data_IF_692946707645
#
_entry.id   IF_692946707645
#
_cell.length_a   1.000
_cell.length_b   1.000
_cell.length_c   1.000
_cell.angle_alpha   90.00
_cell.angle_beta   90.00
_cell.angle_gamma   90.00
#
_symmetry.space_group_name_H-M   'P 1'
#
loop_
_entity.id
_entity.type
_entity.pdbx_description
1 polymer ?
#
# COMPACT_ATOMS: atom_id res chain seq x y z
N UNK A 1 9.34 -15.40 4.26
CA UNK A 1 10.21 -15.15 2.97
C UNK A 1 9.96 -15.51 1.11
N UNK A 2 9.59 -16.55 1.34
CA UNK A 2 9.34 -16.97 0.22
C UNK A 2 7.68 -16.61 -0.31
N UNK A 3 6.53 -15.76 0.83
CA UNK A 3 5.82 -15.48 1.03
C UNK A 3 6.25 -13.96 0.47
N UNK A 4 7.16 -13.34 0.62
CA UNK A 4 7.19 -12.01 0.20
C UNK A 4 7.48 -11.77 -1.69
N UNK A 5 8.13 -13.09 -1.66
CA UNK A 5 8.63 -12.78 -3.47
C UNK A 5 7.21 -13.45 -4.26
N UNK A 6 6.76 -13.96 -3.75
CA UNK A 6 5.28 -14.92 -3.86
C UNK A 6 4.69 -13.88 -4.12
N UNK A 7 4.34 -13.05 -3.31
CA UNK A 7 3.43 -11.68 -3.28
C UNK A 7 3.85 -10.91 -4.73
N UNK A 8 5.25 -10.51 -4.94
CA UNK A 8 5.43 -10.19 -5.64
C UNK A 8 5.40 -10.36 -7.17
N UNK A 9 5.40 -11.62 -6.94
CA UNK A 9 4.72 -12.54 -8.26
C UNK A 9 3.41 -12.57 -8.86
N UNK A 10 2.64 -12.72 -7.65
CA UNK A 10 1.02 -12.36 -7.65
C UNK A 10 0.97 -11.13 -8.01
N UNK A 11 1.34 -10.46 -7.52
CA UNK A 11 1.12 -8.96 -8.09
C UNK A 11 1.24 -8.79 -9.04
N UNK A 12 2.61 -9.33 -9.75
CA UNK A 12 2.53 -8.89 -11.36
C UNK A 12 1.28 -9.65 -12.43
N UNK A 13 1.22 -10.70 -11.80
CA UNK A 13 0.77 -12.03 -12.77
C UNK A 13 -1.05 -11.04 -12.30
N UNK A 14 -1.63 -10.19 -11.62
CA UNK A 14 -2.88 -9.73 -11.25
C UNK A 14 -2.62 -8.36 -12.36
N UNK A 15 -1.82 -7.89 -11.62
CA UNK A 15 -1.79 -6.43 -12.70
C UNK A 15 -1.55 -6.88 -14.79
N UNK A 16 -0.84 -7.98 -15.01
CA UNK A 16 -0.84 -8.69 -16.53
C UNK A 16 -2.59 -8.81 -16.72
N UNK A 17 -3.20 -9.30 -15.95
CA UNK A 17 -4.49 -9.87 -15.99
C UNK A 17 -5.43 -8.70 -16.03
N UNK A 18 -5.75 -7.22 -15.73
CA UNK A 18 -6.37 -6.63 -15.28
C UNK A 18 -6.52 -6.14 -17.38
N UNK A 19 -7.90 -5.56 -17.51
CA UNK A 19 -8.00 -5.43 -18.74
C UNK A 19 -7.48 -4.08 -19.40
N UNK A 20 -6.76 -3.30 -18.28
CA UNK A 20 -6.18 -1.97 -17.94
C UNK A 20 -4.97 -2.17 -18.78
N UNK A 21 -4.15 -3.31 -18.27
CA UNK A 21 -3.29 -3.62 -18.74
C UNK A 21 -2.99 -3.81 -20.32
N UNK A 22 -4.30 -5.08 -20.25
CA UNK A 22 -4.49 -5.80 -21.71
C UNK A 22 -4.60 -4.54 -23.06
N UNK A 23 -5.56 -3.99 -22.33
CA UNK A 23 -5.89 -2.94 -23.83
C UNK A 23 -5.32 -1.51 -23.83
N UNK A 24 -4.18 -0.86 -22.89
CA UNK A 24 -3.11 0.12 -22.72
C UNK A 24 -1.63 0.30 -22.66
N UNK A 25 -1.52 -1.28 -21.88
CA UNK A 25 -0.12 -1.59 -21.05
C UNK A 25 0.86 -2.76 -22.46
N UNK A 26 0.21 -3.13 -22.61
CA UNK A 26 0.88 -4.58 -23.58
C UNK A 26 2.56 -4.11 -23.89
N UNK A 27 3.19 -4.95 -23.57
CA UNK A 27 4.56 -4.88 -23.89
C UNK A 27 5.30 -3.67 -23.51
N UNK A 28 4.12 -2.96 -22.19
CA UNK A 28 5.45 -2.14 -21.72
C UNK A 28 5.87 -3.44 -20.37
N UNK A 29 7.25 -2.45 -19.18
CA UNK A 29 7.57 -2.89 -18.56
C UNK A 29 6.40 -2.60 -17.22
N UNK A 30 6.44 -3.57 -16.73
CA UNK A 30 5.69 -3.72 -15.32
C UNK A 30 6.75 -3.21 -14.09
N UNK A 31 6.59 -1.75 -13.36
CA UNK A 31 7.70 -1.17 -12.27
C UNK A 31 7.18 -1.39 -10.89
N UNK A 32 7.52 -2.52 -10.21
CA UNK A 32 7.10 -2.29 -8.61
C UNK A 32 8.66 -1.73 -7.91
N UNK A 33 7.25 -0.56 -7.23
CA UNK A 33 8.09 0.48 -6.56
C UNK A 33 8.42 -0.56 -4.75
N UNK A 34 9.56 -0.75 -3.73
CA UNK A 34 9.12 -1.33 -2.44
C UNK A 34 9.96 0.26 -1.49
N UNK A 35 9.98 0.46 -0.56
CA UNK A 35 10.49 1.17 0.59
C UNK A 35 11.76 0.21 0.60
N UNK A 36 12.21 0.98 1.37
CA UNK A 36 13.51 0.41 2.21
C UNK A 36 13.55 -0.93 3.47
N UNK A 37 12.37 -0.91 3.88
CA UNK A 37 12.23 -1.49 4.82
C UNK A 37 13.25 -3.28 4.46
N UNK A 38 13.63 -3.76 5.19
CA UNK A 38 14.75 -4.84 5.59
C UNK A 38 13.95 -6.37 5.10
N UNK A 39 12.50 -6.34 4.52
CA UNK A 39 12.16 -7.03 4.62
C UNK A 39 12.23 -7.44 3.31
N UNK A 40 12.17 -6.19 2.15
CA UNK A 40 12.37 -5.95 0.67
C UNK A 40 14.00 -6.63 0.43
N UNK A 41 15.21 -6.21 0.52
CA UNK A 41 16.22 -6.09 0.35
C UNK A 41 16.17 -7.90 0.16
N UNK A 42 15.61 -9.19 0.78
CA UNK A 42 15.94 -10.34 0.72
C UNK A 42 14.75 -11.00 -0.67
N UNK A 43 14.26 -10.14 -0.64
CA UNK A 43 12.94 -10.40 -1.86
C UNK A 43 13.23 -10.25 -3.24
N UNK A 44 13.83 -9.29 -3.70
CA UNK A 44 14.89 -9.18 -4.59
C UNK A 44 15.50 -10.24 -5.23
N UNK A 45 15.96 -10.91 -5.29
CA UNK A 45 16.98 -12.25 -5.03
C UNK A 45 16.22 -13.54 -4.89
N UNK A 46 14.96 -13.73 -4.67
CA UNK A 46 13.74 -14.80 -4.63
C UNK A 46 12.84 -14.43 -6.12
N UNK A 47 12.45 -13.26 -6.39
CA UNK A 47 11.34 -12.86 -7.98
C UNK A 47 12.02 -13.47 -8.56
N UNK A 48 10.89 -13.97 -9.75
CA UNK A 48 10.97 -14.82 -11.11
C UNK A 48 11.22 -13.93 -11.74
N UNK A 49 12.63 -14.43 -12.50
CA UNK A 49 13.20 -13.71 -13.80
C UNK A 49 12.65 -13.24 -15.17
N UNK A 50 11.59 -11.79 -14.87
CA UNK A 50 11.28 -11.64 -15.93
C UNK A 50 11.42 -10.22 -16.50
N UNK A 51 11.49 -10.57 -17.83
CA UNK A 51 12.45 -9.76 -18.87
C UNK A 51 11.48 -8.46 -18.73
N UNK A 52 10.11 -7.94 -18.53
CA UNK A 52 9.35 -6.87 -18.40
C UNK A 52 9.30 -6.41 -16.68
N UNK A 53 9.72 -7.03 -16.66
CA UNK A 53 9.49 -6.48 -14.60
C UNK A 53 10.99 -5.81 -14.27
N UNK A 54 10.85 -4.73 -13.33
CA UNK A 54 11.88 -4.15 -12.67
C UNK A 54 11.04 -3.61 -11.55
N UNK A 55 11.79 -4.07 -10.29
CA UNK A 55 12.31 -3.47 -8.80
C UNK A 55 12.84 -2.28 -8.94
N UNK A 56 12.17 -1.15 -8.30
CA UNK A 56 12.64 -0.07 -7.66
C UNK A 56 12.27 -0.20 -6.38
N UNK A 57 13.48 0.31 -5.42
CA UNK A 57 13.57 0.72 -3.98
C UNK A 57 13.89 2.08 -4.15
N UNK A 58 12.77 3.02 -3.06
CA UNK A 58 13.18 4.10 -2.37
C UNK A 58 13.91 4.39 -1.57
N UNK A 59 14.98 5.39 -1.76
CA UNK A 59 15.70 5.91 -0.60
C UNK A 59 15.16 5.69 1.18
N UNK A 60 16.32 5.39 1.92
CA UNK A 60 15.84 5.84 3.30
C UNK A 60 14.75 7.07 3.57
N UNK A 61 13.80 7.03 4.52
CA UNK A 61 13.47 8.16 5.00
C UNK A 61 12.71 8.91 3.80
N UNK A 62 11.81 8.11 2.47
CA UNK A 62 11.33 8.83 1.63
C UNK A 62 9.03 8.85 1.52
N UNK A 63 8.62 8.18 2.38
CA UNK A 63 7.62 8.31 2.28
C UNK A 63 6.83 9.30 1.56
N UNK A 64 6.89 10.33 1.45
CA UNK A 64 6.63 11.34 0.37
C UNK A 64 6.92 10.62 -1.19
N UNK A 65 7.21 10.09 -1.08
CA UNK A 65 7.89 9.06 -2.91
C UNK A 65 6.59 8.01 -2.93
N UNK A 66 6.20 7.64 -1.74
CA UNK A 66 5.36 6.28 -2.28
C UNK A 66 4.03 6.94 -1.86
N UNK A 67 3.21 6.89 -3.06
CA UNK A 67 1.74 6.65 -3.02
C UNK A 67 0.90 5.72 -1.92
N UNK A 68 1.55 5.03 -2.20
CA UNK A 68 0.58 4.29 -0.90
C UNK A 68 0.58 4.43 0.51
N UNK A 69 1.36 5.46 1.26
CA UNK A 69 1.29 6.00 2.18
C UNK A 69 0.34 6.80 2.40
N UNK A 70 0.22 7.87 1.28
CA UNK A 70 -1.68 8.53 1.31
C UNK A 70 -3.00 7.98 1.00
N UNK A 71 -2.83 6.60 0.44
CA UNK A 71 -3.68 5.45 0.51
C UNK A 71 -4.43 4.73 1.72
N UNK A 72 -2.85 4.98 2.58
CA UNK A 72 -2.88 4.03 4.00
C UNK A 72 -3.51 4.96 5.29
N UNK A 73 -2.88 6.33 5.14
CA UNK A 73 -3.69 7.10 5.84
C UNK A 73 -5.19 7.52 5.49
N UNK A 74 -6.00 7.60 4.44
CA UNK A 74 -7.23 7.64 4.22
C UNK A 74 -7.36 6.64 4.36
N UNK A 75 -7.20 4.74 4.44
CA UNK A 75 -7.64 4.17 4.68
C UNK A 75 -8.15 3.89 6.55
N UNK A 76 -6.56 4.21 6.89
CA UNK A 76 -6.77 4.60 8.46
C UNK A 76 -7.46 5.36 8.67
N UNK A 77 -8.20 6.90 8.26
CA UNK A 77 -8.96 7.21 8.67
C UNK A 77 -10.10 6.68 8.83
N UNK A 78 -10.33 6.14 7.62
CA UNK A 78 -11.86 5.34 7.76
C UNK A 78 -11.72 4.48 9.28
N UNK A 79 -10.98 3.21 9.26
CA UNK A 79 -11.05 2.50 9.83
C UNK A 79 -11.58 3.46 11.44
N UNK A 80 -10.58 4.20 11.79
CA UNK A 80 -10.85 5.01 12.94
C UNK A 80 -12.13 5.82 13.47
N UNK A 81 -12.96 6.52 12.03
CA UNK A 81 -14.49 6.58 11.96
C UNK A 81 -15.13 5.59 12.34
N UNK A 82 -15.06 4.35 12.18
CA UNK A 82 -15.86 2.96 12.19
C UNK A 82 -15.57 2.29 13.57
N UNK A 83 -13.72 2.22 14.21
CA UNK A 83 -13.78 2.39 15.22
C UNK A 83 -14.54 3.53 16.76
N UNK A 84 -14.52 4.26 15.78
CA UNK A 84 -15.44 5.52 17.32
C UNK A 84 -16.66 5.15 16.98
N UNK A 85 -17.27 5.07 16.01
CA UNK A 85 -18.64 4.81 15.69
C UNK A 85 -19.22 3.38 17.36
N UNK A 86 -18.03 2.93 17.00
CA UNK A 86 -18.13 1.25 17.79
C UNK A 86 -17.66 0.99 18.55
N UNK A 87 -17.18 2.01 19.51
CA UNK A 87 -16.74 2.16 20.76
C UNK A 87 -17.28 1.04 21.92
N UNK A 88 -18.17 1.26 21.91
CA UNK A 88 -18.89 -0.10 22.65
C UNK A 88 -18.62 -1.34 22.80
N UNK A 89 -18.54 -1.87 21.39
CA UNK A 89 -17.68 -3.18 21.48
C UNK A 89 -16.35 -3.68 21.61
N UNK A 90 -15.57 -2.28 21.89
CA UNK A 90 -14.09 -2.20 22.19
C UNK A 90 -14.08 -2.05 23.54
N UNK A 91 -14.78 -1.59 24.65
CA UNK A 91 -14.77 -1.16 25.63
C UNK A 91 -15.85 -2.31 27.10
N UNK A 92 -17.04 -2.42 26.35
CA UNK A 92 -18.00 -3.89 26.81
C UNK A 92 -17.61 -5.15 26.78
N UNK A 93 -16.79 -5.62 27.20
CA UNK A 93 -16.34 -7.13 26.75
C UNK A 93 -15.86 -8.21 27.73
N UNK A 94 -16.06 -8.86 28.07
CA UNK A 94 -16.15 -10.27 28.40
C UNK A 94 -14.32 -10.42 29.10
N UNK A 95 -13.83 -10.68 30.47
CA UNK A 95 -12.72 -11.05 30.66
C UNK A 95 -12.36 -12.12 30.11
N UNK A 96 -11.34 -11.84 29.44
CA UNK A 96 -10.58 -13.49 28.47
C UNK A 96 -10.97 -13.08 27.05
N UNK A 97 -11.97 -12.45 26.48
CA UNK A 97 -12.47 -11.91 24.81
C UNK A 97 -11.69 -10.85 24.34
N UNK A 98 -11.48 -10.24 25.23
CA UNK A 98 -11.00 -9.03 24.48
C UNK A 98 -10.14 -8.57 23.85
N UNK A 99 -9.66 -9.80 23.26
CA UNK A 99 -8.07 -9.66 22.40
C UNK A 99 -8.91 -10.27 21.17
N UNK A 100 -9.18 -11.34 21.22
CA UNK A 100 -10.01 -11.61 19.82
C UNK A 100 -10.94 -11.16 19.31
N UNK A 101 -12.06 -10.34 20.17
CA UNK A 101 -12.88 -9.48 19.69
C UNK A 101 -13.00 -8.02 19.06
N UNK A 102 -11.41 -7.69 19.67
CA UNK A 102 -11.30 -6.26 18.87
C UNK A 102 -10.57 -6.50 17.74
N UNK A 103 -9.47 -7.64 18.04
CA UNK A 103 -8.98 -7.96 16.36
C UNK A 103 -10.53 -8.31 14.98
N UNK A 104 -11.15 -9.38 15.96
CA UNK A 104 -12.72 -8.91 14.63
C UNK A 104 -13.16 -7.71 14.46
N UNK A 105 -13.51 -6.98 15.18
CA UNK A 105 -13.59 -5.20 15.13
C UNK A 105 -12.80 -4.56 14.76
N UNK A 106 -11.84 -4.55 14.53
CA UNK A 106 -10.69 -4.09 13.48
C UNK A 106 -10.00 -4.85 11.91
N UNK A 107 -10.84 -6.50 11.88
CA UNK A 107 -11.02 -6.50 10.66
C UNK A 107 -12.57 -6.33 10.13
N UNK A 108 -13.39 -6.36 10.41
CA UNK A 108 -14.58 -5.77 10.17
C UNK A 108 -14.79 -4.31 9.82
N UNK A 109 -13.68 -3.15 10.42
CA UNK A 109 -13.29 -2.23 10.52
C UNK A 109 -12.79 -1.95 9.08
N UNK A 110 -11.46 -2.44 8.79
CA UNK A 110 -10.88 -2.78 7.51
C UNK A 110 -11.80 -2.79 6.50
N UNK A 111 -12.53 -4.11 6.63
CA UNK A 111 -13.60 -4.30 5.13
C UNK A 111 -14.28 -3.18 5.12
N UNK A 112 -14.74 -2.42 5.75
CA UNK A 112 -15.93 -1.81 6.16
C UNK A 112 -14.94 -0.37 5.15
N UNK A 113 -13.76 -0.06 5.34
CA UNK A 113 -13.01 0.82 5.32
C UNK A 113 -12.18 0.90 4.14
N UNK A 114 -11.71 -0.66 3.11
CA UNK A 114 -11.11 -0.56 1.99
C UNK A 114 -12.12 -0.02 0.97
N UNK A 115 -13.58 0.40 0.62
CA UNK A 115 -13.93 0.65 -0.30
C UNK A 115 -13.47 1.92 -0.49
N UNK A 116 -12.78 2.42 0.26
CA UNK A 116 -12.02 4.11 -0.47
C UNK A 116 -11.27 4.13 -0.94
N UNK A 117 -10.73 2.67 -1.47
CA UNK A 117 -9.63 2.43 -2.16
C UNK A 117 -10.21 2.37 -4.09
N UNK A 118 -10.54 3.58 -4.28
CA UNK A 118 -11.08 3.63 -5.74
C UNK A 118 -9.75 4.37 -6.56
N UNK A 119 -9.47 3.91 -7.59
CA UNK A 119 -9.32 4.89 -8.78
C UNK A 119 -8.89 6.21 -8.75
N UNK A 120 -9.40 6.92 -8.00
CA UNK A 120 -9.77 8.21 -7.82
C UNK A 120 -8.78 8.63 -6.63
N UNK A 121 -8.98 8.12 -6.16
CA UNK A 121 -7.58 7.80 -4.33
C UNK A 121 -6.13 7.68 -4.93
N UNK A 122 -6.52 6.36 -5.58
CA UNK A 122 -4.63 5.52 -6.33
C UNK A 122 -4.13 7.19 -7.04
N UNK A 123 -4.52 8.03 -8.08
CA UNK A 123 -4.39 8.35 -8.67
C UNK A 123 -4.09 9.84 -8.16
N UNK A 124 -4.89 10.52 -7.15
CA UNK A 124 -4.45 11.58 -6.50
C UNK A 124 -3.20 11.18 -5.60
N UNK A 125 -3.04 10.21 -5.36
CA UNK A 125 -1.73 9.87 -3.94
C UNK A 125 -0.75 9.88 -5.20
N UNK A 126 -0.72 9.16 -6.34
CA UNK A 126 -0.06 9.18 -6.97
C UNK A 126 0.66 10.57 -8.02
N UNK A 127 -0.14 11.47 -8.20
CA UNK A 127 0.30 12.16 -8.46
C UNK A 127 0.94 13.41 -6.93
N UNK A 128 0.51 13.01 -6.05
CA UNK A 128 1.18 14.07 -4.96
C UNK A 128 2.47 13.15 -4.68
N UNK A 129 2.34 11.95 -4.68
CA UNK A 129 4.01 11.41 -4.69
C UNK A 129 5.24 11.72 -6.39
N UNK A 130 4.33 12.29 -7.49
CA UNK A 130 5.00 12.93 -8.31
C UNK A 130 5.86 13.98 -8.08
N UNK A 131 4.87 15.03 -7.45
CA UNK A 131 5.40 16.58 -7.20
C UNK A 131 6.72 16.18 -5.58
N UNK A 132 6.35 15.30 -5.19
CA UNK A 132 7.56 15.15 -4.33
C UNK A 132 8.76 14.55 -4.56
N UNK A 133 8.60 13.36 -5.44
CA UNK A 133 9.91 13.00 -6.66
C UNK A 133 10.40 13.93 -7.33
N UNK A 134 9.85 14.63 -7.53
CA UNK A 134 10.18 16.12 -8.48
C UNK A 134 10.70 16.84 -7.70
N UNK A 135 10.31 17.52 -6.22
CA UNK A 135 10.80 18.21 -5.55
C UNK A 135 12.45 17.53 -4.86
N UNK A 136 11.90 16.15 -4.80
CA UNK A 136 13.46 15.60 -4.32
C UNK A 136 14.67 15.74 -5.00
N UNK A 137 14.08 15.65 -6.57
CA UNK A 137 15.41 15.57 -7.66
C UNK A 137 15.41 16.98 -7.68
N UNK A 138 15.23 18.02 -7.16
CA UNK A 138 15.64 19.66 -7.14
C UNK A 138 16.49 19.88 -5.89
N UNK A 139 16.19 18.70 -4.91
CA UNK A 139 16.80 19.09 -3.66
C UNK A 139 15.71 19.96 -2.93
N UNK A 140 14.80 20.07 -3.24
CA UNK A 140 13.49 21.06 -2.42
C UNK A 140 13.15 20.54 -1.21
N UNK A 141 12.64 21.01 -0.18
CA UNK A 141 11.99 20.73 1.09
C UNK A 141 10.87 20.10 1.02
N UNK A 142 10.71 18.80 1.43
CA UNK A 142 9.25 18.00 0.92
C UNK A 142 8.41 18.24 2.31
N UNK A 143 7.02 18.12 2.47
CA UNK A 143 6.81 18.40 4.10
C UNK A 143 6.01 16.77 4.11
N UNK A 144 6.15 16.11 5.27
CA UNK A 144 5.62 14.93 5.72
C UNK A 144 4.33 15.04 6.53
N UNK A 145 2.74 14.76 5.75
CA UNK A 145 2.37 15.00 6.55
C UNK A 145 1.65 16.27 6.65
N UNK A 146 -0.37 16.35 6.45
CA UNK A 146 -0.71 17.64 7.32
C UNK A 146 -1.11 17.62 8.20
#
# INVERSE_FOLDING_TARGET
>A
MEVNAAFVDDVYDAVKATDVYRDFFVGKTIVIILDNAPAHSQAEDLIKNRGDLELLRLGPYSPMCNPIEGCFSVLKARIKAFLVFNADQMFDLPYGEKTERRMRLLENAADHGIECMDLRLVNRMARHSAHAVAAAARNEPMQYGL
#
